data_IF_398607489725
#
_entry.id   IF_398607489725
#
_cell.length_a   1.000
_cell.length_b   1.000
_cell.length_c   1.000
_cell.angle_alpha   90.00
_cell.angle_beta   90.00
_cell.angle_gamma   90.00
#
_symmetry.space_group_name_H-M   'P 1'
#
loop_
_entity.id
_entity.type
_entity.pdbx_description
1 polymer ?
#
# COMPACT_ATOMS: atom_id res chain seq x y z
N UNK A 1 -18.32 9.09 -6.31
CA UNK A 1 -17.87 7.57 -6.95
C UNK A 1 -18.43 7.42 -8.26
N UNK A 2 -17.28 7.52 -9.63
CA UNK A 2 -17.59 7.49 -10.85
C UNK A 2 -18.69 6.23 -11.29
N UNK A 3 -19.54 6.22 -12.17
CA UNK A 3 -20.27 5.31 -12.91
C UNK A 3 -19.92 3.63 -12.64
N UNK A 4 -18.65 4.12 -13.88
CA UNK A 4 -17.53 2.50 -13.94
C UNK A 4 -17.22 2.48 -12.92
N UNK A 5 -16.77 2.98 -11.58
CA UNK A 5 -15.53 2.08 -10.40
C UNK A 5 -16.82 1.44 -9.58
N UNK A 6 -18.12 1.68 -9.75
CA UNK A 6 -18.88 1.24 -9.28
C UNK A 6 -19.17 -0.29 -9.48
N UNK A 7 -19.39 -0.16 -10.91
CA UNK A 7 -19.83 -1.41 -11.79
C UNK A 7 -18.82 -2.42 -11.46
N UNK A 8 -17.28 -2.16 -11.82
CA UNK A 8 -16.24 -2.66 -11.76
C UNK A 8 -16.36 -3.32 -10.12
N UNK A 9 -16.76 -2.43 -9.32
CA UNK A 9 -16.66 -3.43 -7.87
C UNK A 9 -17.98 -3.77 -7.59
N UNK A 10 -18.96 -3.82 -8.24
CA UNK A 10 -20.15 -4.54 -8.23
C UNK A 10 -19.73 -6.10 -9.31
N UNK A 11 -19.04 -5.96 -10.04
CA UNK A 11 -18.60 -6.95 -11.11
C UNK A 11 -17.77 -8.36 -10.16
N UNK A 12 -16.86 -7.73 -9.41
CA UNK A 12 -16.12 -8.43 -8.58
C UNK A 12 -16.70 -9.10 -7.17
N UNK A 13 -17.78 -8.25 -6.36
CA UNK A 13 -18.83 -8.97 -5.40
C UNK A 13 -19.30 -9.79 -5.79
N UNK A 14 -19.40 -10.17 -6.64
CA UNK A 14 -20.53 -11.25 -7.51
C UNK A 14 -19.63 -12.32 -7.53
N UNK A 15 -17.72 -12.55 -7.08
CA UNK A 15 -17.40 -13.55 -6.92
C UNK A 15 -17.38 -13.82 -5.31
N UNK A 16 -17.78 -15.18 -5.25
CA UNK A 16 -17.94 -15.90 -3.49
C UNK A 16 -16.84 -15.72 -2.69
N UNK A 17 -15.97 -15.49 -2.88
CA UNK A 17 -14.62 -15.83 -2.23
C UNK A 17 -14.30 -14.59 -2.22
N UNK A 18 -14.66 -13.19 -2.74
CA UNK A 18 -14.38 -12.38 -2.16
C UNK A 18 -14.84 -11.75 -1.30
N UNK A 19 -14.24 -10.91 0.08
CA UNK A 19 -14.76 -10.67 1.22
C UNK A 19 -14.82 -8.97 1.59
N UNK A 20 -13.74 -8.11 0.89
CA UNK A 20 -14.03 -6.73 1.23
C UNK A 20 -13.06 -6.65 0.24
N UNK A 21 -13.89 -5.36 -0.68
CA UNK A 21 -13.32 -4.79 -1.80
C UNK A 21 -12.75 -2.77 -0.70
N UNK A 22 -11.63 -2.25 -0.92
CA UNK A 22 -11.37 -0.95 -0.41
C UNK A 22 -10.88 -0.27 -1.44
N UNK A 23 -11.15 0.47 -1.63
CA UNK A 23 -10.86 2.01 -2.26
C UNK A 23 -9.16 2.72 -0.91
N UNK A 24 -8.18 2.75 -2.07
CA UNK A 24 -7.36 3.59 -1.03
C UNK A 24 -6.91 4.37 -2.45
N UNK A 25 -5.23 5.28 -1.83
CA UNK A 25 -5.18 6.12 -2.64
C UNK A 25 -4.79 7.50 -2.57
N UNK A 26 -4.49 8.22 -3.99
CA UNK A 26 -5.10 9.68 -3.73
C UNK A 26 -6.33 9.71 -4.06
N UNK A 27 -7.59 9.16 -4.27
CA UNK A 27 -8.71 8.89 -4.44
C UNK A 27 -9.33 9.21 -3.07
N UNK A 28 -8.87 8.84 -1.68
CA UNK A 28 -9.31 8.92 -0.17
C UNK A 28 -8.42 9.90 0.55
N UNK A 29 -7.82 10.52 -0.08
CA UNK A 29 -6.65 11.91 0.15
C UNK A 29 -7.63 13.13 -0.13
N UNK A 30 -6.72 14.20 0.06
CA UNK A 30 -7.45 15.76 -0.25
C UNK A 30 -6.39 15.75 -1.55
N UNK A 31 -5.75 14.96 -2.00
CA UNK A 31 -4.34 15.64 -3.19
C UNK A 31 -5.07 14.82 -4.65
N UNK A 32 -6.28 14.49 -4.44
CA UNK A 32 -6.77 14.05 -5.84
C UNK A 32 -6.95 15.24 -7.10
N UNK A 33 -6.07 14.84 -7.94
CA UNK A 33 -6.02 15.36 -9.57
C UNK A 33 -6.83 14.62 -10.64
N UNK A 34 -6.82 15.16 -11.92
CA UNK A 34 -7.49 14.54 -12.80
C UNK A 34 -6.35 13.05 -13.27
N UNK A 35 -5.31 13.10 -13.01
CA UNK A 35 -4.29 11.81 -13.24
C UNK A 35 -3.92 10.74 -12.11
N UNK A 36 -4.98 10.95 -11.31
CA UNK A 36 -5.21 10.24 -9.56
C UNK A 36 -5.61 8.79 -10.28
N UNK A 37 -4.87 7.35 -10.42
CA UNK A 37 -5.23 6.05 -10.41
C UNK A 37 -6.14 5.76 -9.69
N UNK A 38 -6.98 4.80 -9.65
CA UNK A 38 -8.24 4.09 -8.43
C UNK A 38 -7.61 3.02 -7.83
N UNK A 39 -6.86 3.05 -7.10
CA UNK A 39 -6.24 1.87 -5.70
C UNK A 39 -7.36 0.60 -5.78
N UNK A 40 -7.76 -0.42 -6.16
CA UNK A 40 -8.48 -1.51 -5.46
C UNK A 40 -8.15 -2.27 -4.60
N UNK A 41 -8.05 -2.14 -3.50
CA UNK A 41 -7.51 -3.60 -2.23
C UNK A 41 -8.68 -4.73 -2.46
N UNK A 42 -8.56 -5.90 -3.39
CA UNK A 42 -9.44 -6.45 -3.28
C UNK A 42 -8.81 -7.70 -2.10
N UNK A 43 -9.58 -8.26 -1.21
CA UNK A 43 -9.68 -9.46 0.04
C UNK A 43 -10.04 -10.48 -0.44
N UNK A 44 -9.70 -11.63 -0.53
CA UNK A 44 -9.63 -13.01 -0.49
C UNK A 44 -9.68 -13.87 0.53
N UNK A 45 -9.40 -14.75 0.93
CA UNK A 45 -8.36 -16.03 1.68
C UNK A 45 -7.97 -16.84 0.97
N UNK A 46 -9.17 -17.25 -0.27
CA UNK A 46 -8.46 -17.90 -1.86
C UNK A 46 -8.23 -16.89 -2.60
N UNK A 47 -7.66 -18.09 -3.70
CA UNK A 47 -7.29 -17.23 -4.72
C UNK A 47 -8.33 -16.63 -5.61
N UNK A 48 -8.52 -15.28 -6.65
CA UNK A 48 -9.20 -14.97 -7.40
C UNK A 48 -8.68 -15.68 -8.33
N UNK A 49 -9.68 -16.51 -9.36
CA UNK A 49 -9.14 -16.87 -10.89
C UNK A 49 -8.98 -15.76 -11.73
N UNK A 50 -7.74 -16.07 -12.43
CA UNK A 50 -7.22 -14.92 -13.49
C UNK A 50 -8.05 -14.99 -14.62
N UNK A 51 -8.96 -16.10 -14.78
CA UNK A 51 -9.75 -15.95 -15.68
C UNK A 51 -10.77 -15.05 -15.73
N UNK A 52 -11.82 -15.08 -14.02
CA UNK A 52 -12.60 -14.47 -14.17
C UNK A 52 -12.39 -12.92 -14.24
N UNK A 53 -11.09 -12.32 -13.49
CA UNK A 53 -10.61 -11.42 -13.46
C UNK A 53 -10.26 -10.84 -14.86
N UNK A 54 -9.63 -11.66 -15.83
CA UNK A 54 -9.31 -11.52 -17.28
C UNK A 54 -11.26 -10.92 -18.14
N UNK A 55 -11.77 -11.93 -17.75
CA UNK A 55 -13.54 -11.36 -18.22
C UNK A 55 -13.79 -10.36 -17.47
N UNK A 56 -13.45 -9.92 -16.37
CA UNK A 56 -14.12 -8.74 -15.70
C UNK A 56 -13.35 -7.23 -16.70
N UNK A 57 -12.26 -7.72 -16.81
CA UNK A 57 -11.15 -6.14 -17.22
C UNK A 57 -11.87 -6.21 -18.60
N UNK A 58 -12.16 -6.96 -18.94
CA UNK A 58 -12.17 -7.11 -20.90
C UNK A 58 -13.58 -6.52 -21.05
N UNK A 59 -14.44 -6.59 -20.37
CA UNK A 59 -16.14 -5.40 -20.42
C UNK A 59 -15.80 -4.09 -20.27
N UNK A 60 -14.26 -3.14 -19.26
CA UNK A 60 -14.40 -2.04 -19.35
C UNK A 60 -12.65 -1.27 -19.81
N UNK A 61 -12.30 -2.23 -20.51
CA UNK A 61 -10.84 -1.93 -20.83
C UNK A 61 -10.35 -2.46 -22.52
N UNK A 62 -9.90 -2.29 -23.46
CA UNK A 62 -8.98 -2.68 -24.37
C UNK A 62 -7.53 -3.14 -24.23
N UNK A 63 -7.25 -2.45 -22.66
CA UNK A 63 -5.62 -2.18 -22.89
C UNK A 63 -5.78 -2.41 -21.13
N UNK A 64 -5.46 -4.02 -20.80
CA UNK A 64 -5.11 -4.39 -19.81
C UNK A 64 -4.21 -5.48 -19.32
N UNK A 65 -3.92 -5.80 -18.18
CA UNK A 65 -2.35 -6.52 -17.79
C UNK A 65 -3.37 -7.09 -16.76
N UNK A 66 -3.23 -8.65 -16.95
CA UNK A 66 -3.79 -9.46 -15.56
C UNK A 66 -2.42 -10.11 -15.08
N UNK A 67 -2.62 -10.66 -13.76
CA UNK A 67 -1.78 -11.45 -13.09
C UNK A 67 -0.35 -10.56 -13.21
N UNK A 68 -0.06 -9.74 -12.48
CA UNK A 68 1.25 -8.41 -12.51
C UNK A 68 1.77 -9.36 -11.04
N UNK A 69 2.73 -9.49 -11.36
CA UNK A 69 3.53 -10.05 -9.77
C UNK A 69 4.53 -9.58 -9.44
N UNK A 70 5.01 -8.43 -10.03
CA UNK A 70 6.55 -7.30 -10.16
C UNK A 70 6.38 -6.85 -8.41
N UNK A 71 5.43 -6.36 -7.92
CA UNK A 71 5.37 -5.75 -6.75
C UNK A 71 4.70 -6.39 -6.00
N UNK A 72 3.67 -7.19 -6.22
CA UNK A 72 2.31 -7.66 -5.60
C UNK A 72 1.58 -8.54 -6.56
N UNK A 73 0.59 -9.33 -6.18
CA UNK A 73 -0.58 -10.06 -6.93
C UNK A 73 -1.48 -8.90 -7.38
N UNK A 74 -1.59 -9.02 -8.89
CA UNK A 74 -2.10 -7.21 -8.95
C UNK A 74 -2.92 -7.26 -10.52
N UNK A 75 -3.66 -6.49 -11.09
CA UNK A 75 -3.78 -6.37 -12.29
C UNK A 75 -4.30 -5.31 -12.52
N UNK A 76 -3.85 -3.90 -13.81
CA UNK A 76 -3.48 -2.95 -14.32
C UNK A 76 -4.64 -2.65 -15.15
N UNK A 77 -5.38 -1.96 -15.86
CA UNK A 77 -5.99 -1.75 -16.96
C UNK A 77 -6.62 -0.07 -17.16
N UNK A 78 -6.72 0.42 -18.30
CA UNK A 78 -7.53 1.95 -18.38
C UNK A 78 -9.04 1.77 -19.32
N UNK A 79 -9.68 1.60 -18.27
CA UNK A 79 -11.25 2.40 -18.65
C UNK A 79 -11.28 2.73 -20.23
N UNK A 80 -11.81 2.50 -21.30
CA UNK A 80 -12.03 2.58 -22.65
C UNK A 80 -12.73 3.89 -22.75
N UNK A 81 -13.94 4.11 -22.30
CA UNK A 81 -14.51 5.30 -22.42
C UNK A 81 -14.11 6.82 -21.36
N UNK A 82 -13.50 6.22 -20.59
CA UNK A 82 -13.31 7.55 -19.31
C UNK A 82 -11.64 7.41 -19.30
N UNK A 83 -10.84 6.99 -19.88
CA UNK A 83 -9.34 6.80 -19.48
C UNK A 83 -8.53 6.48 -17.99
N UNK A 84 -9.91 6.34 -17.18
CA UNK A 84 -9.81 6.00 -15.87
C UNK A 84 -8.79 4.30 -15.90
N UNK A 85 -7.45 5.10 -14.94
CA UNK A 85 -6.64 3.76 -14.62
C UNK A 85 -7.23 3.24 -13.38
N UNK A 86 -7.10 2.06 -13.62
CA UNK A 86 -7.37 0.41 -12.14
C UNK A 86 -6.36 -0.03 -12.39
N UNK A 87 -5.95 0.12 -10.52
CA UNK A 87 -4.50 -0.17 -10.40
C UNK A 87 -5.28 -1.72 -8.80
N UNK A 88 -5.48 -2.75 -9.44
CA UNK A 88 -5.57 -3.86 -8.22
C UNK A 88 -4.98 -5.04 -7.75
N UNK A 89 -5.04 -5.20 -6.69
CA UNK A 89 -3.89 -5.49 -5.32
C UNK A 89 -4.92 -6.55 -4.92
N UNK A 90 -4.93 -7.98 -4.88
CA UNK A 90 -5.30 -9.07 -4.06
C UNK A 90 -4.33 -9.28 -3.17
N UNK A 91 -5.57 -9.29 -1.73
CA UNK A 91 -4.56 -9.76 -0.68
C UNK A 91 -5.56 -10.71 0.03
N UNK A 92 -4.77 -11.62 0.66
CA UNK A 92 -5.66 -12.18 1.84
C UNK A 92 -5.94 -11.63 3.25
N UNK A 93 -6.83 -11.51 4.07
CA UNK A 93 -7.24 -11.32 5.37
C UNK A 93 -6.19 -11.58 6.45
N UNK A 94 -5.90 -12.87 6.30
CA UNK A 94 -4.72 -13.66 7.45
C UNK A 94 -3.32 -12.40 6.87
N UNK A 95 -3.24 -12.58 5.83
CA UNK A 95 -1.73 -11.90 5.76
C UNK A 95 -1.72 -10.38 6.43
N UNK A 96 -3.04 -9.47 6.02
CA UNK A 96 -3.12 -8.34 6.21
C UNK A 96 -3.18 -8.06 7.68
N UNK A 97 -3.68 -9.05 8.54
CA UNK A 97 -4.22 -9.46 9.82
C UNK A 97 -2.85 -9.65 10.70
N UNK A 98 -1.89 -10.36 10.00
CA UNK A 98 -0.45 -10.69 10.62
C UNK A 98 0.27 -9.23 10.61
N UNK A 99 0.13 -9.11 9.41
CA UNK A 99 1.32 -7.61 9.04
C UNK A 99 0.76 -6.28 10.05
N UNK A 100 -0.68 -6.19 9.91
CA UNK A 100 -0.56 -4.89 11.24
C UNK A 100 -0.94 -5.38 12.67
N UNK A 101 -0.70 -6.87 13.21
CA UNK A 101 -0.33 -7.43 14.32
C UNK A 101 1.23 -7.26 14.77
N UNK A 102 1.86 -7.05 13.84
CA UNK A 102 3.14 -7.30 13.63
C UNK A 102 3.78 -5.69 14.35
N UNK A 103 2.78 -4.98 13.28
CA UNK A 103 3.14 -3.33 13.54
C UNK A 103 2.32 -2.35 14.79
N UNK A 104 1.71 -2.87 14.91
CA UNK A 104 0.76 -2.36 16.11
C UNK A 104 0.70 -2.75 17.39
N UNK A 105 0.74 -4.23 17.46
CA UNK A 105 0.95 -4.95 18.83
C UNK A 105 1.90 -5.34 19.35
N UNK A 106 3.03 -5.99 18.41
CA UNK A 106 4.52 -6.42 18.29
C UNK A 106 5.36 -5.33 18.16
N UNK A 107 4.97 -4.29 17.67
CA UNK A 107 5.68 -2.77 17.78
C UNK A 107 7.21 -3.22 16.84
N UNK A 108 7.25 -4.02 15.68
CA UNK A 108 7.95 -4.09 14.68
C UNK A 108 8.18 -3.43 13.70
N UNK A 109 9.22 -2.53 13.77
CA UNK A 109 9.65 -1.58 13.13
C UNK A 109 10.16 -2.12 11.35
N UNK A 110 9.97 -1.69 10.14
CA UNK A 110 10.36 -1.51 8.84
C UNK A 110 11.40 -0.56 9.11
N UNK A 111 12.06 -0.49 7.43
CA UNK A 111 12.86 0.60 7.21
C UNK A 111 12.04 1.21 6.18
N UNK A 112 11.78 2.69 6.35
CA UNK A 112 11.16 3.12 5.79
C UNK A 112 9.86 3.32 5.29
N UNK A 113 9.03 2.60 5.81
CA UNK A 113 7.26 2.02 5.13
C UNK A 113 7.11 1.82 6.51
N UNK A 114 7.47 1.86 7.74
CA UNK A 114 6.51 1.13 9.19
C UNK A 114 5.31 1.35 9.19
N UNK A 115 4.75 2.15 8.99
CA UNK A 115 2.68 2.19 9.03
C UNK A 115 2.09 2.54 7.45
N UNK A 116 2.76 2.19 6.56
CA UNK A 116 2.30 2.89 5.30
C UNK A 116 0.87 1.41 5.62
N UNK A 117 1.43 -0.05 5.60
CA UNK A 117 -0.20 -0.73 5.47
C UNK A 117 -0.83 -0.51 6.36
N UNK A 118 -0.54 0.34 7.70
CA UNK A 118 -1.70 0.40 9.41
C UNK A 118 -2.24 1.92 8.47
N UNK A 119 -1.69 2.85 7.85
CA UNK A 119 -2.19 4.31 7.14
C UNK A 119 -3.42 3.42 6.05
N UNK A 120 -3.19 3.03 5.20
CA UNK A 120 -3.67 2.35 4.12
C UNK A 120 -5.14 1.52 4.57
N UNK A 121 -5.01 0.95 5.02
CA UNK A 121 -6.14 0.11 5.54
C UNK A 121 -7.53 1.00 6.71
N UNK A 122 -6.58 1.88 7.57
CA UNK A 122 -7.61 2.82 8.41
C UNK A 122 -8.26 4.11 7.42
N UNK A 123 -7.58 4.40 6.85
CA UNK A 123 -7.95 5.65 5.62
C UNK A 123 -8.79 5.24 4.29
N UNK A 124 -8.69 3.86 4.30
CA UNK A 124 -9.46 3.45 3.32
C UNK A 124 -10.83 2.75 3.13
N UNK A 125 -11.65 3.68 2.26
CA UNK A 125 -13.30 3.63 1.99
C UNK A 125 -13.76 2.05 1.66
N UNK A 126 -14.36 1.66 2.40
CA UNK A 126 -15.44 0.12 1.90
C UNK A 126 -15.95 0.46 1.08
N UNK A 127 -15.93 -0.45 -0.19
CA UNK A 127 -16.84 -0.45 -0.88
C UNK A 127 -17.75 -1.32 -1.30
N UNK A 128 -17.40 -2.99 -0.90
CA UNK A 128 -17.52 -3.64 -0.15
C UNK A 128 -17.39 -4.25 0.91
N UNK A 129 -18.02 -5.23 1.40
CA UNK A 129 -18.06 -5.77 2.68
C UNK A 129 -18.51 -6.54 3.20
N UNK A 130 -18.56 -8.05 2.99
CA UNK A 130 -18.88 -9.52 3.34
C UNK A 130 -18.68 -9.71 4.57
N UNK A 131 -19.88 -9.95 5.29
CA UNK A 131 -20.06 -10.28 6.75
C UNK A 131 -19.03 -9.07 7.63
N UNK A 132 -19.13 -7.86 7.00
CA UNK A 132 -18.09 -6.74 7.92
C UNK A 132 -16.96 -7.16 8.12
N UNK A 133 -16.13 -7.72 7.36
CA UNK A 133 -14.67 -8.18 7.72
C UNK A 133 -13.76 -6.69 7.70
N UNK A 134 -13.99 -6.19 6.25
CA UNK A 134 -13.25 -5.06 6.46
C UNK A 134 -13.49 -3.96 7.39
N UNK A 135 -14.80 -3.80 8.18
CA UNK A 135 -14.95 -2.86 9.35
C UNK A 135 -14.39 -3.34 10.29
N UNK A 136 -14.68 -4.87 10.10
CA UNK A 136 -13.57 -5.27 11.83
C UNK A 136 -12.39 -5.21 11.76
N UNK A 137 -11.71 -5.22 10.64
CA UNK A 137 -9.89 -5.09 10.73
C UNK A 137 -9.84 -3.65 10.74
N UNK A 138 -10.76 -2.51 10.37
CA UNK A 138 -10.49 -1.22 10.53
C UNK A 138 -10.89 -0.81 11.94
N UNK A 139 -11.94 -1.45 12.60
CA UNK A 139 -12.27 -1.20 14.08
C UNK A 139 -11.05 -1.96 14.94
N UNK A 140 -10.56 -3.05 14.98
CA UNK A 140 -9.18 -4.14 15.50
C UNK A 140 -8.24 -2.89 15.55
N UNK A 141 -7.78 -2.06 13.95
CA UNK A 141 -6.61 -1.28 14.39
C UNK A 141 -6.57 -0.02 14.09
N UNK A 142 -7.77 0.39 14.48
CA UNK A 142 -8.14 2.22 14.63
C UNK A 142 -7.37 2.52 16.32
N UNK A 143 -6.46 2.58 16.70
CA UNK A 143 -5.74 2.10 17.98
C UNK A 143 -5.08 3.68 17.97
N UNK A 144 -4.55 4.20 19.16
CA UNK A 144 -3.76 5.14 18.82
C UNK A 144 -2.27 5.05 18.85
N UNK A 145 -1.34 5.71 18.18
CA UNK A 145 -0.36 5.30 17.90
C UNK A 145 0.69 5.18 19.62
N UNK A 146 1.09 3.40 19.13
CA UNK A 146 2.10 3.32 20.36
C UNK A 146 3.21 3.64 20.42
N UNK A 147 3.68 3.99 21.58
CA UNK A 147 4.93 4.84 22.15
C UNK A 147 6.04 3.98 21.70
N UNK A 148 5.76 2.82 22.36
CA UNK A 148 6.99 1.62 21.52
C UNK A 148 6.99 1.11 20.57
N UNK A 149 6.37 1.39 19.63
CA UNK A 149 6.64 1.57 17.77
C UNK A 149 7.15 2.41 17.62
N UNK A 150 7.08 3.91 18.46
CA UNK A 150 7.91 5.17 17.67
C UNK A 150 9.30 4.88 17.92
N UNK A 151 9.29 4.45 19.83
CA UNK A 151 10.87 3.74 19.89
C UNK A 151 12.00 3.01 19.03
N UNK A 152 10.57 2.05 18.64
CA UNK A 152 11.00 0.87 18.02
C UNK A 152 11.88 1.22 16.26
N UNK A 153 11.30 2.32 15.73
CA UNK A 153 10.94 3.04 14.32
C UNK A 153 12.57 3.79 14.85
N UNK A 154 12.28 4.47 15.41
CA UNK A 154 13.77 5.48 15.76
C UNK A 154 15.18 5.20 16.09
N UNK A 155 14.94 3.98 16.86
CA UNK A 155 16.20 2.70 16.86
C UNK A 155 16.28 1.98 15.93
N UNK A 156 15.83 1.81 14.70
CA UNK A 156 15.89 1.22 13.65
C UNK A 156 16.97 1.71 12.37
N UNK A 157 16.08 3.07 12.13
CA UNK A 157 15.99 3.77 10.74
C UNK A 157 17.07 4.66 11.30
N UNK A 158 16.93 5.13 12.56
CA UNK A 158 17.83 6.51 12.84
C UNK A 158 19.65 5.91 12.68
N UNK A 159 19.99 4.91 13.22
CA UNK A 159 21.61 4.29 12.92
C UNK A 159 22.12 4.45 11.75
N UNK A 160 20.89 4.13 10.19
CA UNK A 160 21.34 4.10 9.07
C UNK A 160 21.45 5.20 8.31
N UNK A 161 20.74 6.59 9.00
CA UNK A 161 20.77 7.79 8.43
C UNK A 161 22.38 7.94 8.34
N UNK A 162 23.46 7.82 9.88
CA UNK A 162 24.38 8.14 9.64
C UNK A 162 25.42 7.93 10.43
N UNK A 163 25.03 7.30 11.72
CA UNK A 163 26.04 6.78 12.60
C UNK A 163 26.55 5.48 12.43
N UNK A 164 25.95 4.31 11.41
CA UNK A 164 26.70 2.81 11.11
C UNK A 164 28.09 3.63 9.88
N UNK A 165 28.74 2.63 9.95
CA UNK A 165 29.71 2.42 8.86
C UNK A 165 28.96 2.32 7.44
N UNK A 166 27.97 1.57 7.34
CA UNK A 166 26.90 1.23 6.52
C UNK A 166 26.08 2.44 5.77
N UNK A 167 25.94 3.34 6.34
CA UNK A 167 25.07 4.39 6.77
C UNK A 167 24.44 5.11 5.38
N UNK A 168 23.62 5.52 5.24
CA UNK A 168 23.36 6.25 3.81
C UNK A 168 24.04 7.19 3.78
N UNK A 169 24.74 8.39 4.85
CA UNK A 169 26.02 9.36 4.71
C UNK A 169 26.96 9.09 4.25
N UNK A 170 27.23 7.70 4.62
CA UNK A 170 29.00 6.82 4.37
C UNK A 170 28.88 6.41 2.94
N UNK A 171 27.21 6.05 2.95
CA UNK A 171 27.38 5.29 1.18
C UNK A 171 27.42 6.59 0.12
N UNK A 172 26.29 7.66 0.08
CA UNK A 172 26.58 8.68 -0.30
C UNK A 172 27.96 9.10 -0.75
N UNK A 173 28.55 9.09 0.53
CA UNK A 173 29.90 10.11 -0.03
C UNK A 173 30.62 9.51 -0.51
N UNK A 174 30.48 7.75 -0.49
CA UNK A 174 31.30 6.94 -1.33
C UNK A 174 31.14 7.01 -2.75
N UNK A 175 29.54 6.87 -3.16
CA UNK A 175 29.10 7.16 -4.32
C UNK A 175 29.82 8.18 -4.79
N UNK A 176 29.97 9.47 -4.07
CA UNK A 176 29.95 10.76 -5.43
C UNK A 176 31.76 10.69 -5.20
N UNK A 177 32.03 10.35 -4.44
CA UNK A 177 34.05 10.09 -4.87
C UNK A 177 33.89 8.74 -5.71
N UNK A 178 33.03 8.28 -6.10
CA UNK A 178 33.26 7.04 -7.13
C UNK A 178 32.27 8.32 -8.84
N UNK A 179 31.82 8.80 -9.04
CA UNK A 179 30.96 9.70 -9.67
C UNK A 179 29.91 8.63 -9.93
N UNK A 180 29.52 7.57 -8.97
CA UNK A 180 28.18 6.69 -9.44
C UNK A 180 26.87 7.27 -9.10
N UNK A 181 26.62 7.86 -10.00
CA UNK A 181 25.44 8.71 -10.21
C UNK A 181 24.05 8.11 -9.84
N UNK A 182 24.11 6.80 -10.28
CA UNK A 182 22.88 5.90 -9.90
C UNK A 182 22.94 5.50 -8.49
N UNK A 183 24.00 5.12 -8.13
CA UNK A 183 24.13 4.96 -6.04
C UNK A 183 23.56 6.07 -5.48
N UNK A 184 24.28 7.46 -6.31
CA UNK A 184 23.69 8.90 -5.45
C UNK A 184 22.56 8.27 -5.17
N UNK A 185 21.48 8.42 -6.59
CA UNK A 185 20.43 8.76 -6.41
C UNK A 185 18.92 7.57 -5.50
N UNK A 186 20.07 6.52 -5.77
CA UNK A 186 19.40 5.42 -4.98
C UNK A 186 19.19 5.58 -3.55
N UNK A 187 20.29 5.81 -3.23
CA UNK A 187 20.91 5.58 -1.68
C UNK A 187 19.89 7.07 -1.02
N UNK A 188 20.16 7.94 -2.01
CA UNK A 188 18.91 9.97 -1.02
C UNK A 188 17.98 9.18 -0.96
N UNK A 189 17.14 8.64 -1.84
CA UNK A 189 15.82 8.06 -1.78
C UNK A 189 15.56 7.14 -0.79
N UNK A 190 16.71 6.14 -0.27
CA UNK A 190 16.49 5.41 0.87
C UNK A 190 16.91 5.74 2.24
N UNK A 191 17.77 7.25 2.58
CA UNK A 191 17.99 8.08 3.06
C UNK A 191 16.65 8.46 3.67
N UNK A 192 15.71 8.97 2.58
CA UNK A 192 14.74 10.11 2.87
C UNK A 192 13.39 9.19 3.38
N UNK A 193 13.37 7.72 2.84
CA UNK A 193 12.45 7.04 3.32
C UNK A 193 13.03 6.76 4.40
N UNK A 194 13.52 6.22 5.09
CA UNK A 194 14.46 6.21 6.73
C UNK A 194 13.86 7.30 7.65
N UNK A 195 14.22 9.05 6.73
CA UNK A 195 14.34 9.54 7.66
C UNK A 195 12.53 10.23 7.65
N UNK A 196 11.77 10.13 6.74
CA UNK A 196 10.23 10.33 6.88
C UNK A 196 9.94 9.54 8.01
N UNK A 197 10.09 8.03 7.86
CA UNK A 197 9.55 6.50 9.09
C UNK A 197 10.11 7.29 10.07
N UNK A 198 10.95 8.08 10.44
CA UNK A 198 11.17 8.52 12.09
C UNK A 198 10.26 9.82 12.12
N UNK A 199 10.69 10.89 11.05
CA UNK A 199 9.33 12.15 11.30
C UNK A 199 7.70 11.57 11.76
N UNK A 200 7.60 10.94 10.73
CA UNK A 200 6.00 10.21 11.14
C UNK A 200 5.88 9.80 12.32
N UNK A 201 6.31 8.65 12.96
CA UNK A 201 6.93 8.01 14.11
C UNK A 201 6.91 9.25 15.43
N UNK A 202 7.99 10.36 14.71
CA UNK A 202 8.11 11.14 16.23
C UNK A 202 6.77 12.08 16.62
N UNK A 203 5.81 12.20 15.31
CA UNK A 203 4.45 13.21 15.56
C UNK A 203 3.44 12.25 15.88
N UNK A 204 3.85 11.17 15.87
CA UNK A 204 2.53 10.24 16.11
C UNK A 204 1.82 9.81 15.07
N UNK A 205 2.28 10.14 14.12
CA UNK A 205 1.55 10.02 12.15
C UNK A 205 1.90 8.89 11.50
N UNK A 206 0.54 8.09 10.83
CA UNK A 206 1.11 6.93 9.97
C UNK A 206 1.52 7.83 8.89
N UNK A 207 2.29 6.89 7.82
CA UNK A 207 2.43 7.11 6.86
C UNK A 207 1.40 7.80 5.58
#
# INVERSE_FOLDING_TARGET
MGEILNNIVCDFSKIDIIETIFLSGSQTSNFRDNNSDSDLYIYSNDVVSIKKREEIAKKYSDRYEINNNYWENGDEWICRDSGLVIDIMYRSFDWIDNMLDNVVNKHYASIGYTTCFWNNIINSKILYDKNSMGKSLIKKYNLPYPEELKYNIIKKNYPLLKDNISSYYVQIAKAIIRNDYVSINHRIAAFLASYFDIIFAVNGYLH
#
